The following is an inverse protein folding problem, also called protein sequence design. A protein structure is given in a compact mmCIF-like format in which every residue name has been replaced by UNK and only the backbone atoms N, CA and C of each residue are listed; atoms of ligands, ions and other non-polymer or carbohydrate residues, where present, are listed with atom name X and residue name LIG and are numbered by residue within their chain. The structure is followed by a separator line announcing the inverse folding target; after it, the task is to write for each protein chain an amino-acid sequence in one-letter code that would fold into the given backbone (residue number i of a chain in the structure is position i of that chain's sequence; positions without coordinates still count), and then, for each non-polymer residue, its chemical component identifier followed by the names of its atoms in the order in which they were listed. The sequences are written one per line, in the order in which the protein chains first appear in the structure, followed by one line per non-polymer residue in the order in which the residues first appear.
data_IF_620156216392
#
_entry.id   IF_620156216392
#
_cell.length_a   1.000
_cell.length_b   1.000
_cell.length_c   1.000
_cell.angle_alpha   90.00
_cell.angle_beta   90.00
_cell.angle_gamma   90.00
#
_symmetry.space_group_name_H-M   'P 1'
#
loop_
_entity.id
_entity.type
_entity.pdbx_description
1 polymer ?
#
# COMPACT_ATOMS: atom_id res chain seq x y z
N UNK A 1 6.16 -6.83 -1.17
CA UNK A 1 5.58 -7.81 -1.68
C UNK A 1 3.81 -7.92 -1.74
N UNK A 2 2.75 -7.93 -2.46
CA UNK A 2 1.60 -7.59 -2.17
C UNK A 2 0.71 -9.31 -1.74
N UNK A 3 0.60 -9.17 -0.45
CA UNK A 3 -0.13 -10.29 0.66
C UNK A 3 -1.45 -10.67 0.66
N UNK A 4 -2.27 -9.26 0.20
CA UNK A 4 -3.37 -9.37 0.02
C UNK A 4 -3.77 -7.80 -0.47
N UNK A 5 -5.43 -8.61 -1.13
CA UNK A 5 -5.76 -7.93 -2.24
C UNK A 5 -7.36 -7.98 -2.21
N UNK A 6 -8.07 -7.08 -2.31
CA UNK A 6 -9.33 -6.78 -2.01
C UNK A 6 -9.96 -6.49 -3.45
N UNK A 7 -11.32 -6.63 -4.16
CA UNK A 7 -11.91 -6.38 -5.25
C UNK A 7 -12.02 -5.17 -5.19
N UNK A 8 -11.26 -4.77 -6.77
CA UNK A 8 -11.80 -3.20 -7.10
C UNK A 8 -13.10 -2.57 -6.43
N UNK A 9 -12.90 -1.51 -6.06
CA UNK A 9 -14.57 -0.69 -5.55
C UNK A 9 -14.83 0.71 -5.84
N UNK A 10 -15.92 1.53 -5.83
CA UNK A 10 -15.59 2.66 -6.25
C UNK A 10 -16.57 3.57 -5.56
N UNK A 11 -15.65 4.92 -5.98
CA UNK A 11 -16.63 5.93 -4.93
C UNK A 11 -17.56 6.40 -5.51
N UNK A 12 -18.71 6.82 -5.05
CA UNK A 12 -19.66 7.62 -5.42
C UNK A 12 -19.87 8.10 -6.38
N UNK A 13 -18.53 9.04 -6.36
CA UNK A 13 -18.61 9.90 -7.54
C UNK A 13 -18.10 8.98 -8.84
N UNK A 14 -17.85 7.67 -8.67
CA UNK A 14 -17.42 6.59 -9.56
C UNK A 14 -16.06 6.63 -9.92
N UNK A 15 -15.07 6.80 -8.82
CA UNK A 15 -13.95 6.57 -9.19
C UNK A 15 -13.33 5.54 -8.44
N UNK A 16 -12.66 4.92 -9.00
CA UNK A 16 -11.91 3.27 -9.02
C UNK A 16 -11.32 3.73 -7.53
N UNK A 17 -11.46 2.44 -6.83
CA UNK A 17 -10.26 2.49 -5.83
C UNK A 17 -10.13 1.06 -5.42
N UNK A 18 -8.34 0.78 -5.47
CA UNK A 18 -8.24 -0.77 -5.23
C UNK A 18 -7.32 -0.58 -3.53
N UNK A 19 -7.40 -1.56 -2.92
CA UNK A 19 -7.20 -1.78 -1.33
C UNK A 19 -6.60 -2.85 -1.81
N UNK A 20 -5.34 -2.67 -1.00
CA UNK A 20 -3.83 -4.10 -0.99
C UNK A 20 -3.60 -3.78 0.44
N UNK A 21 -2.74 -5.06 0.50
CA UNK A 21 -1.88 -5.23 2.31
C UNK A 21 -0.69 -5.72 1.27
N UNK A 22 0.38 -4.76 1.87
CA UNK A 22 2.22 -4.93 1.40
C UNK A 22 2.51 -5.53 2.42
N UNK A 23 3.88 -6.64 2.61
CA UNK A 23 4.10 -6.81 3.00
C UNK A 23 6.04 -6.12 3.14
N UNK A 24 6.51 -5.74 4.25
CA UNK A 24 7.35 -4.95 3.84
C UNK A 24 8.78 -5.53 4.86
N UNK A 25 9.75 -6.34 4.38
CA UNK A 25 11.26 -6.45 5.04
C UNK A 25 12.40 -5.60 4.28
N UNK A 26 13.02 -5.48 5.34
CA UNK A 26 14.40 -4.83 5.19
C UNK A 26 15.82 -4.67 6.46
N UNK A 27 16.39 -4.89 6.01
CA UNK A 27 17.70 -4.52 7.21
C UNK A 27 18.11 -3.04 7.10
N UNK A 28 18.31 -2.76 8.13
CA UNK A 28 18.96 -1.24 8.72
C UNK A 28 19.45 -1.14 9.70
N UNK A 29 20.63 -0.01 9.68
CA UNK A 29 21.76 0.55 10.78
C UNK A 29 21.33 1.25 11.59
N UNK A 30 21.03 0.54 12.89
CA UNK A 30 20.60 1.78 14.30
C UNK A 30 21.48 1.76 15.29
N UNK A 31 21.86 3.01 15.23
CA UNK A 31 22.61 2.70 16.92
C UNK A 31 24.04 1.82 16.51
N UNK A 32 24.17 1.73 15.35
CA UNK A 32 25.99 0.95 14.79
C UNK A 32 24.99 -0.25 15.17
N UNK A 33 23.62 -1.00 14.69
CA UNK A 33 23.35 -2.45 15.06
C UNK A 33 22.94 -2.87 14.14
N UNK A 34 22.59 -3.77 13.49
CA UNK A 34 21.80 -4.53 12.23
C UNK A 34 20.44 -4.86 13.07
N UNK A 35 19.65 -4.04 12.72
CA UNK A 35 18.01 -4.42 12.52
C UNK A 35 17.42 -5.11 11.45
N UNK A 36 16.53 -5.99 11.48
CA UNK A 36 15.79 -6.59 10.72
C UNK A 36 14.44 -6.00 10.75
N UNK A 37 13.82 -5.43 10.04
CA UNK A 37 12.61 -4.41 9.86
C UNK A 37 11.39 -5.17 8.90
N UNK A 38 10.37 -5.47 9.86
CA UNK A 38 9.47 -6.48 8.94
C UNK A 38 8.27 -5.65 9.38
N UNK A 39 7.21 -5.11 8.47
CA UNK A 39 5.78 -4.69 8.51
C UNK A 39 4.91 -4.68 7.56
N UNK A 40 3.19 -5.01 7.77
CA UNK A 40 2.41 -4.80 6.74
C UNK A 40 1.82 -3.84 6.33
N UNK A 41 1.52 -3.11 5.21
CA UNK A 41 1.41 -1.34 5.18
C UNK A 41 0.10 -1.64 4.36
N UNK A 42 -1.20 -1.45 4.93
CA UNK A 42 -2.32 -0.94 4.21
C UNK A 42 -2.43 -0.25 3.36
N UNK A 43 -2.65 -0.44 1.87
CA UNK A 43 -2.26 0.42 0.57
C UNK A 43 -3.55 0.93 0.16
N UNK A 44 -3.89 1.69 -0.62
CA UNK A 44 -5.16 2.78 -1.39
C UNK A 44 -4.65 2.98 -2.86
N UNK A 45 -5.11 2.60 -3.90
CA UNK A 45 -4.85 3.40 -4.94
C UNK A 45 -5.99 4.09 -5.70
N UNK A 46 -5.92 4.89 -6.28
CA UNK A 46 -7.62 5.65 -6.19
C UNK A 46 -7.07 6.36 -7.93
N UNK A 47 -8.11 5.99 -8.82
CA UNK A 47 -8.54 6.65 -9.67
C UNK A 47 -7.36 5.71 -10.92
N UNK A 48 -6.78 6.02 -11.55
CA UNK A 48 -5.95 5.37 -12.58
C UNK A 48 -5.25 4.05 -12.13
N UNK A 49 -4.44 4.73 -10.75
CA UNK A 49 -3.73 3.61 -10.72
C UNK A 49 -4.29 2.42 -9.81
N UNK A 50 -5.81 2.52 -9.29
CA UNK A 50 -6.70 1.71 -8.90
C UNK A 50 -7.02 0.41 -10.00
N UNK A 51 -6.76 1.04 -11.53
CA UNK A 51 -6.39 0.36 -13.03
C UNK A 51 -5.45 -1.13 -13.07
N UNK A 52 -4.40 -0.84 -12.45
CA UNK A 52 -3.19 -1.62 -12.73
C UNK A 52 -3.25 -2.89 -12.21
N UNK A 53 -2.88 -3.89 -12.86
CA UNK A 53 -3.22 -5.15 -12.47
C UNK A 53 -2.69 -5.97 -11.49
N UNK A 54 -2.25 -5.70 -10.12
CA UNK A 54 -2.02 -5.89 -8.95
C UNK A 54 -2.60 -7.57 -8.85
N UNK A 55 -1.12 -8.57 -8.04
CA UNK A 55 -1.64 -9.87 -7.77
C UNK A 55 -0.74 -9.89 -6.65
N UNK A 56 -1.17 -10.66 -5.84
CA UNK A 56 -0.86 -11.28 -5.04
C UNK A 56 0.18 -12.02 -5.39
N UNK A 57 1.24 -11.47 -4.80
CA UNK A 57 3.02 -12.22 -4.80
C UNK A 57 3.56 -11.17 -5.51
N UNK A 58 2.95 -9.94 -6.18
CA UNK A 58 3.88 -9.01 -6.83
C UNK A 58 4.29 -8.48 -5.63
N UNK A 59 5.90 -8.01 -6.63
CA UNK A 59 6.63 -6.88 -5.29
C UNK A 59 6.57 -5.57 -6.60
N UNK A 60 6.10 -5.02 -5.83
CA UNK A 60 6.40 -3.31 -6.01
C UNK A 60 6.51 -2.42 -5.14
N UNK A 61 7.02 -1.24 -6.30
CA UNK A 61 7.76 -0.22 -5.45
C UNK A 61 6.30 0.34 -5.25
N UNK A 62 6.05 1.48 -4.20
CA UNK A 62 5.23 2.11 -4.35
C UNK A 62 5.63 3.61 -3.50
N UNK A 63 5.29 4.91 -3.70
CA UNK A 63 5.50 6.19 -3.53
C UNK A 63 3.88 6.63 -2.88
N UNK A 64 3.45 7.31 -1.81
CA UNK A 64 2.63 8.18 -1.49
C UNK A 64 2.70 8.79 -0.21
N UNK A 65 1.44 8.87 0.77
CA UNK A 65 1.10 9.29 1.54
C UNK A 65 0.85 8.67 2.62
N UNK A 66 0.97 8.84 4.05
CA UNK A 66 0.04 8.25 4.92
C UNK A 66 -0.85 9.26 5.54
N UNK A 67 -2.04 8.49 5.56
CA UNK A 67 -3.37 9.40 6.10
C UNK A 67 -4.05 8.55 6.72
N UNK A 68 -4.84 9.14 7.78
CA UNK A 68 -6.23 7.85 8.34
C UNK A 68 -7.20 7.43 7.35
N UNK A 69 -7.57 6.04 7.64
CA UNK A 69 -8.35 5.56 6.86
C UNK A 69 -9.79 6.31 6.56
N UNK A 70 -10.18 7.15 7.80
CA UNK A 70 -11.53 7.71 7.74
C UNK A 70 -11.09 9.23 9.34
N UNK A 71 -12.16 9.77 9.38
CA UNK A 71 -11.71 10.85 10.50
C UNK A 71 -11.73 10.45 11.64
N UNK A 72 -12.42 8.85 11.85
CA UNK A 72 -12.79 8.15 13.27
C UNK A 72 -12.01 6.97 13.08
N UNK A 73 -11.08 6.66 11.84
CA UNK A 73 -10.39 5.74 12.37
C UNK A 73 -8.86 5.98 13.27
N UNK A 74 -8.12 5.21 13.84
CA UNK A 74 -6.68 5.33 13.90
C UNK A 74 -5.61 4.41 12.64
N UNK A 75 -6.60 4.01 11.64
CA UNK A 75 -5.79 2.74 11.00
C UNK A 75 -5.28 4.15 9.76
N UNK A 76 -3.77 3.53 9.88
CA UNK A 76 -3.10 4.74 9.00
C UNK A 76 -2.95 3.77 7.51
N UNK A 77 -3.08 4.75 6.64
CA UNK A 77 -2.95 4.08 5.33
C UNK A 77 -2.22 4.84 4.31
N UNK A 78 -1.36 3.81 3.05
CA UNK A 78 -0.42 4.80 2.53
C UNK A 78 -1.44 4.99 1.09
N UNK A 79 -1.65 5.87 0.96
CA UNK A 79 -2.11 6.80 -0.57
C UNK A 79 -1.12 6.63 -1.35
N UNK A 80 -1.23 5.62 -2.37
CA UNK A 80 0.02 5.41 -3.29
C UNK A 80 -0.73 6.69 -4.48
N UNK A 81 0.38 7.56 -4.94
CA UNK A 81 0.84 8.77 -5.77
C UNK A 81 1.82 7.34 -6.81
N UNK A 82 2.54 6.92 -6.99
CA UNK A 82 3.38 6.58 -7.97
C UNK A 82 3.32 5.02 -7.25
N UNK A 83 2.84 3.97 -8.39
CA UNK A 83 3.26 2.34 -8.41
C UNK A 83 4.00 2.00 -9.46
N UNK A 84 5.31 1.30 -9.38
CA UNK A 84 5.62 0.28 -10.13
C UNK A 84 5.77 -1.18 -9.97
N UNK A 85 5.47 -2.41 -10.40
CA UNK A 85 5.42 -3.54 -10.50
C UNK A 85 6.45 -4.05 -10.98
N UNK A 86 7.02 -4.70 -10.16
CA UNK A 86 9.14 -5.95 -10.43
C UNK A 86 8.59 -6.94 -11.02
#
# INVERSE_FOLDING_TARGET
MVIGLEAIRYTPAGIPLLSFVLQHASEKIEAGLKRKVECEVNAVAIGELAKTNVQIGDNIKAKGFLAKRSAKSTQIVLHIEQLHIE
#
